data_IF_828026079702
#
_entry.id   IF_828026079702
#
_cell.length_a   1.000
_cell.length_b   1.000
_cell.length_c   1.000
_cell.angle_alpha   90.00
_cell.angle_beta   90.00
_cell.angle_gamma   90.00
#
_symmetry.space_group_name_H-M   'P 1'
#
loop_
_entity.id
_entity.type
_entity.pdbx_description
1 polymer ?
#
# COMPACT_ATOMS: atom_id res chain seq x y z
N UNK A 1 9.09 6.25 -13.46
CA UNK A 1 9.57 5.26 -12.09
C UNK A 1 8.24 4.80 -11.28
N UNK A 2 8.19 3.98 -10.83
CA UNK A 2 6.66 3.10 -10.42
C UNK A 2 6.54 3.63 -9.31
N UNK A 3 5.41 3.28 -8.55
CA UNK A 3 5.25 3.61 -7.36
C UNK A 3 6.36 2.84 -6.30
N UNK A 4 6.45 1.47 -6.86
CA UNK A 4 6.68 0.88 -6.08
C UNK A 4 8.62 0.71 -5.96
N UNK A 5 9.13 1.60 -7.14
CA UNK A 5 10.47 2.28 -7.07
C UNK A 5 10.90 3.00 -6.13
N UNK A 6 9.66 4.16 -6.00
CA UNK A 6 9.59 5.22 -4.86
C UNK A 6 9.99 4.42 -3.67
N UNK A 7 8.55 3.61 -3.10
CA UNK A 7 8.35 3.33 -1.66
C UNK A 7 9.66 2.41 -1.93
N UNK A 8 10.40 1.83 -2.29
CA UNK A 8 11.69 1.00 -1.95
C UNK A 8 12.77 2.03 -1.63
N UNK A 9 12.89 3.12 -2.63
CA UNK A 9 13.98 3.88 -2.25
C UNK A 9 13.96 4.39 -0.69
N UNK A 10 12.70 5.00 -0.59
CA UNK A 10 12.38 6.06 0.26
C UNK A 10 12.09 5.11 1.46
N UNK A 11 11.85 3.72 1.58
CA UNK A 11 11.91 2.84 2.85
C UNK A 11 13.19 3.02 3.76
N UNK A 12 14.14 2.85 2.89
CA UNK A 12 15.40 3.03 3.59
C UNK A 12 15.82 4.35 4.41
N UNK A 13 14.90 5.26 4.16
CA UNK A 13 14.88 7.00 4.35
C UNK A 13 14.06 7.07 5.46
N UNK A 14 13.23 6.48 5.85
CA UNK A 14 12.06 6.50 6.66
C UNK A 14 12.20 5.70 8.30
N UNK A 15 11.88 7.14 9.13
CA UNK A 15 12.20 7.05 10.54
C UNK A 15 10.86 5.87 11.22
N UNK A 16 10.33 5.22 12.07
CA UNK A 16 9.62 4.84 12.65
C UNK A 16 8.24 5.99 12.80
N UNK A 17 8.57 7.50 13.42
CA UNK A 17 7.71 8.42 13.73
C UNK A 17 7.28 8.02 12.13
N UNK A 18 7.77 8.39 10.82
CA UNK A 18 7.36 8.25 9.72
C UNK A 18 6.63 7.52 9.20
N UNK A 19 6.39 6.62 9.53
CA UNK A 19 5.68 5.29 9.55
C UNK A 19 4.74 5.31 10.63
N UNK A 20 4.33 5.84 11.33
CA UNK A 20 3.41 6.29 12.58
C UNK A 20 2.49 7.05 12.16
N UNK A 21 3.05 8.12 11.10
CA UNK A 21 1.97 9.21 10.59
C UNK A 21 1.61 8.96 9.37
N UNK A 22 2.04 7.72 8.68
CA UNK A 22 1.59 7.14 7.21
C UNK A 22 0.16 6.27 7.77
N UNK A 23 0.53 5.40 8.82
CA UNK A 23 -0.48 4.80 9.49
C UNK A 23 -1.85 5.20 9.83
N UNK A 24 -1.27 6.22 10.88
CA UNK A 24 -2.42 7.47 10.96
C UNK A 24 -3.33 7.81 9.84
N UNK A 25 -2.60 8.31 9.05
CA UNK A 25 -3.48 9.25 7.68
C UNK A 25 -4.50 7.58 7.09
N UNK A 26 -3.23 6.45 6.61
CA UNK A 26 -4.44 5.46 6.66
C UNK A 26 -5.62 5.34 7.64
N UNK A 27 -5.38 5.16 8.48
CA UNK A 27 -6.63 4.84 9.82
C UNK A 27 -7.58 6.12 9.77
N UNK A 28 -7.44 7.09 9.44
CA UNK A 28 -7.96 8.38 9.36
C UNK A 28 -8.66 8.41 8.22
N UNK A 29 -7.96 7.93 7.10
CA UNK A 29 -8.84 7.97 5.73
C UNK A 29 -10.66 6.93 5.61
N UNK A 30 -10.09 6.75 6.46
CA UNK A 30 -11.86 5.84 6.67
C UNK A 30 -13.23 6.64 7.25
N UNK A 31 -12.67 8.05 7.61
CA UNK A 31 -13.27 9.43 8.17
C UNK A 31 -13.56 10.58 7.59
N UNK A 32 -12.44 10.88 6.79
CA UNK A 32 -11.71 12.04 6.57
C UNK A 32 -11.62 11.32 4.53
N UNK A 33 -11.48 12.56 3.79
CA UNK A 33 -11.36 12.47 2.10
C UNK A 33 -9.81 12.94 2.55
N UNK A 34 -9.32 14.07 2.86
CA UNK A 34 -8.08 14.99 3.37
C UNK A 34 -8.08 14.68 4.79
N UNK A 35 -7.21 13.78 5.38
CA UNK A 35 -7.41 13.48 6.83
C UNK A 35 -6.53 15.30 7.66
N UNK A 36 -7.07 15.91 8.26
CA UNK A 36 -7.02 17.63 8.95
C UNK A 36 -5.48 16.74 9.75
N UNK A 37 -4.49 18.14 9.91
CA UNK A 37 -3.22 18.16 10.25
C UNK A 37 -4.11 17.81 12.14
N UNK A 38 -4.36 18.75 12.78
CA UNK A 38 -4.70 18.45 13.61
C UNK A 38 -5.45 17.13 13.99
N UNK A 39 -6.09 15.70 13.41
CA UNK A 39 -6.54 14.81 13.95
C UNK A 39 -5.32 14.12 13.62
N UNK A 40 -4.15 13.92 12.73
CA UNK A 40 -2.88 12.43 13.15
C UNK A 40 -2.42 12.94 14.34
N UNK A 41 -2.19 13.33 15.11
CA UNK A 41 -1.27 13.47 16.46
C UNK A 41 -1.52 12.32 16.76
N UNK A 42 -2.81 11.97 17.38
CA UNK A 42 -3.81 11.49 18.12
C UNK A 42 -3.68 9.29 17.97
N UNK A 43 -3.90 9.25 16.83
CA UNK A 43 -3.49 8.00 16.11
C UNK A 43 -2.07 7.71 15.83
N UNK A 44 -1.10 8.80 15.71
CA UNK A 44 -0.13 8.73 15.49
C UNK A 44 0.74 8.53 16.69
N UNK A 45 0.34 8.78 17.68
CA UNK A 45 0.88 8.93 19.46
C UNK A 45 1.88 9.68 19.35
N UNK A 46 2.14 10.65 18.28
CA UNK A 46 3.42 11.52 18.56
C UNK A 46 2.62 12.69 18.89
N UNK A 47 3.53 14.25 19.33
CA UNK A 47 3.27 15.38 19.74
C UNK A 47 3.07 15.99 18.05
N UNK A 48 2.09 17.15 18.52
CA UNK A 48 1.69 18.19 17.07
C UNK A 48 2.60 18.49 16.50
N UNK A 49 3.95 18.96 17.26
CA UNK A 49 4.79 20.12 16.94
C UNK A 49 5.52 18.51 16.03
N UNK A 50 5.74 17.50 16.40
CA UNK A 50 6.70 16.59 15.13
C UNK A 50 5.70 16.37 14.43
N UNK A 51 4.48 16.38 14.43
CA UNK A 51 3.86 15.78 12.90
C UNK A 51 3.90 17.03 12.22
N UNK A 52 3.79 18.14 12.47
CA UNK A 52 3.88 19.29 11.89
C UNK A 52 5.46 19.09 11.04
N UNK A 53 5.94 19.47 11.87
CA UNK A 53 7.78 18.63 10.89
C UNK A 53 8.25 18.03 10.19
N UNK A 54 7.14 16.82 10.51
CA UNK A 54 7.17 15.59 9.45
C UNK A 54 6.79 15.36 8.15
N UNK A 55 5.03 16.26 8.40
CA UNK A 55 4.41 16.28 7.54
C UNK A 55 5.15 17.24 5.80
N UNK A 56 5.89 18.24 6.06
CA UNK A 56 6.66 18.62 4.65
C UNK A 56 7.35 17.32 3.96
N UNK A 57 8.49 16.90 4.85
CA UNK A 57 9.63 15.42 4.71
C UNK A 57 8.75 14.69 3.73
N UNK A 58 7.78 13.88 4.61
CA UNK A 58 7.07 12.95 3.96
C UNK A 58 6.23 13.81 2.57
N UNK A 59 5.77 14.67 2.21
CA UNK A 59 5.13 15.06 1.00
C UNK A 59 6.62 15.30 -0.06
N UNK A 60 7.58 15.63 0.30
CA UNK A 60 8.83 15.97 -0.39
C UNK A 60 9.63 14.71 -1.29
N UNK A 61 9.18 13.22 -0.28
CA UNK A 61 9.36 11.91 -0.34
C UNK A 61 8.12 11.26 -1.57
N UNK A 62 7.34 12.23 -1.57
CA UNK A 62 5.78 11.54 -2.71
C UNK A 62 5.39 10.78 -1.75
N UNK A 63 5.08 10.51 -0.41
CA UNK A 63 4.76 9.82 0.14
C UNK A 63 2.69 9.84 0.70
N UNK A 64 2.65 11.76 0.83
CA UNK A 64 1.60 12.10 1.24
C UNK A 64 1.08 13.01 0.25
N UNK A 65 -0.28 13.53 -0.47
CA UNK A 65 -0.84 14.61 -0.74
C UNK A 65 -1.26 15.67 0.04
N UNK A 66 -0.73 16.70 0.02
CA UNK A 66 -1.02 17.78 0.73
C UNK A 66 -2.34 18.41 -0.10
N UNK A 67 -3.85 18.00 0.64
CA UNK A 67 -5.03 19.23 -0.03
C UNK A 67 -5.00 21.20 0.44
N UNK A 68 -5.12 21.93 0.29
CA UNK A 68 -5.75 23.02 0.66
C UNK A 68 -6.87 23.52 0.06
N UNK A 69 -7.91 23.70 1.18
CA UNK A 69 -9.11 23.94 0.91
C UNK A 69 -9.47 24.87 2.00
N UNK A 70 -10.97 24.50 2.49
CA UNK A 70 -11.45 25.27 3.78
C UNK A 70 -10.25 24.84 4.97
N UNK A 71 -9.92 23.93 5.03
CA UNK A 71 -8.66 23.36 5.72
C UNK A 71 -7.40 22.67 5.19
N UNK A 72 -6.75 22.73 6.21
CA UNK A 72 -5.28 21.65 5.10
C UNK A 72 -5.42 20.10 5.90
N UNK A 73 -5.55 19.76 4.78
CA UNK A 73 -5.91 18.21 4.84
C UNK A 73 -4.35 17.30 3.99
N UNK A 74 -3.98 15.90 4.83
CA UNK A 74 -3.60 15.71 3.83
C UNK A 74 -4.51 14.02 3.19
N UNK A 75 -3.67 12.97 2.61
CA UNK A 75 -4.14 12.01 2.02
C UNK A 75 -2.65 10.90 1.13
N UNK A 76 -2.66 9.75 1.66
CA UNK A 76 -2.09 8.56 1.14
C UNK A 76 -1.84 9.06 -0.24
N UNK A 77 -0.69 8.64 -0.67
CA UNK A 77 -0.57 8.40 -2.24
C UNK A 77 -0.40 6.96 -2.64
N UNK A 78 0.06 6.76 -3.69
CA UNK A 78 0.22 4.95 -4.33
C UNK A 78 1.57 4.47 -3.46
N UNK A 79 2.75 5.26 -3.61
CA UNK A 79 3.90 5.10 -2.72
C UNK A 79 4.11 4.89 -1.37
N UNK A 80 2.84 6.27 -0.68
CA UNK A 80 2.93 5.82 0.61
C UNK A 80 2.23 4.76 1.12
N UNK A 81 1.02 4.51 0.05
CA UNK A 81 0.16 2.88 0.55
C UNK A 81 0.86 1.54 0.43
N UNK A 82 2.21 1.82 -0.76
CA UNK A 82 3.15 0.97 -0.96
C UNK A 82 4.38 0.61 0.48
N UNK A 83 5.21 1.63 0.68
CA UNK A 83 5.28 1.86 1.93
C UNK A 83 4.91 0.87 2.80
N UNK A 84 3.88 1.73 3.19
CA UNK A 84 3.17 0.52 4.24
C UNK A 84 2.80 -0.76 4.11
N UNK A 85 2.65 -1.41 3.35
CA UNK A 85 2.45 -2.40 2.72
C UNK A 85 4.01 -3.20 2.88
N UNK A 86 4.81 -2.66 2.16
CA UNK A 86 6.51 -3.38 2.35
C UNK A 86 6.62 -3.64 4.37
N UNK A 87 6.72 -2.40 4.71
CA UNK A 87 7.03 -2.56 6.24
C UNK A 87 6.24 -3.14 7.21
N UNK A 88 4.92 -3.46 6.82
CA UNK A 88 4.37 -4.63 7.50
C UNK A 88 4.61 -6.43 6.83
N UNK A 89 4.96 -5.97 5.53
CA UNK A 89 5.82 -7.38 5.00
C UNK A 89 7.34 -7.67 5.68
N UNK A 90 7.85 -6.49 5.98
CA UNK A 90 9.52 -6.49 6.43
C UNK A 90 9.14 -7.16 8.17
N UNK A 91 8.08 -6.23 8.81
CA UNK A 91 7.64 -6.44 10.24
C UNK A 91 7.09 -7.96 10.58
N UNK A 92 6.92 -8.94 9.52
CA UNK A 92 6.25 -10.11 9.53
C UNK A 92 7.49 -10.99 9.13
N UNK A 93 8.70 -10.68 8.90
CA UNK A 93 9.51 -11.33 8.34
C UNK A 93 9.66 -12.43 7.86
N UNK A 94 8.45 -11.45 6.10
CA UNK A 94 8.05 -12.19 5.36
C UNK A 94 9.41 -11.86 4.19
N UNK A 95 9.52 -10.19 4.16
CA UNK A 95 10.45 -9.83 3.22
C UNK A 95 11.51 -8.95 3.95
N UNK A 96 12.51 -9.49 3.30
CA UNK A 96 13.95 -8.96 3.49
C UNK A 96 14.90 -7.88 2.83
N UNK A 97 14.80 -8.30 1.40
CA UNK A 97 15.61 -7.84 0.27
C UNK A 97 14.60 -7.56 -0.92
N UNK A 98 14.10 -6.50 -1.76
CA UNK A 98 13.85 -6.18 -3.18
C UNK A 98 14.68 -6.12 -4.32
N UNK A 99 14.43 -7.18 -5.15
CA UNK A 99 14.81 -7.04 -6.00
C UNK A 99 14.38 -6.56 -7.46
N UNK A 100 14.82 -7.04 -8.90
CA UNK A 100 14.48 -5.96 -9.96
C UNK A 100 12.65 -6.27 -10.71
N UNK A 101 12.14 -5.20 -10.90
CA UNK A 101 11.01 -5.76 -11.57
C UNK A 101 11.10 -7.12 -12.44
N UNK A 102 9.69 -7.95 -12.10
CA UNK A 102 9.13 -9.57 -13.05
C UNK A 102 8.30 -8.79 -14.10
N UNK A 103 7.38 -7.86 -13.86
CA UNK A 103 6.73 -7.05 -14.96
C UNK A 103 5.86 -6.32 -14.19
N UNK A 104 5.86 -5.42 -15.08
CA UNK A 104 5.54 -3.67 -14.79
C UNK A 104 4.19 -3.89 -15.44
N UNK A 105 2.71 -4.11 -15.57
CA UNK A 105 1.34 -4.15 -15.69
C UNK A 105 0.73 -3.08 -15.25
N UNK A 106 -0.53 -2.74 -16.36
CA UNK A 106 -1.92 -2.15 -16.44
C UNK A 106 -2.29 -2.53 -14.34
N UNK A 107 -2.78 -3.34 -14.42
CA UNK A 107 -3.25 -3.89 -13.02
C UNK A 107 -2.69 -3.96 -12.10
N UNK A 108 -1.33 -4.61 -12.07
CA UNK A 108 -0.66 -5.07 -11.48
C UNK A 108 1.23 -4.46 -11.57
N UNK A 109 1.79 -4.68 -10.34
CA UNK A 109 3.53 -4.84 -10.96
C UNK A 109 3.78 -5.79 -9.70
N UNK A 110 4.96 -6.54 -10.52
CA UNK A 110 5.25 -7.70 -9.66
C UNK A 110 6.80 -7.67 -9.53
N UNK A 111 7.90 -7.82 -9.10
CA UNK A 111 8.88 -7.69 -8.15
C UNK A 111 9.50 -9.04 -7.55
N UNK A 112 10.96 -9.19 -8.00
CA UNK A 112 11.56 -9.79 -7.53
C UNK A 112 11.66 -9.71 -6.10
N UNK A 113 11.97 -10.48 -5.11
CA UNK A 113 12.50 -10.23 -3.68
C UNK A 113 12.97 -11.52 -3.12
N UNK A 114 13.41 -10.90 -1.41
CA UNK A 114 14.24 -12.45 -0.71
C UNK A 114 13.54 -12.20 0.66
N UNK A 115 13.18 -13.06 0.72
CA UNK A 115 12.93 -13.96 2.52
C UNK A 115 14.09 -13.33 3.34
N UNK A 116 13.96 -13.40 4.47
CA UNK A 116 14.99 -13.86 5.61
C UNK A 116 15.97 -14.89 5.81
N UNK A 117 15.24 -16.15 5.01
CA UNK A 117 15.86 -17.30 4.93
C UNK A 117 16.51 -17.30 3.17
N UNK A 118 16.69 -16.17 2.38
CA UNK A 118 17.24 -16.69 0.89
C UNK A 118 16.56 -16.80 -0.10
N UNK A 119 15.34 -17.21 0.54
CA UNK A 119 14.68 -17.54 -0.62
C UNK A 119 14.31 -16.74 -1.11
N UNK A 120 14.05 -16.75 -2.98
CA UNK A 120 12.89 -16.18 -3.87
C UNK A 120 11.97 -16.24 -4.12
N UNK A 121 11.35 -14.49 -3.87
CA UNK A 121 9.85 -14.67 -3.76
C UNK A 121 9.08 -13.89 -4.67
N UNK A 122 7.88 -13.82 -5.56
CA UNK A 122 6.91 -12.28 -5.89
C UNK A 122 6.45 -11.50 -5.32
N UNK A 123 6.76 -10.38 -5.82
CA UNK A 123 6.06 -9.58 -4.79
C UNK A 123 4.97 -8.65 -5.37
N UNK A 124 3.82 -9.26 -5.85
CA UNK A 124 2.68 -8.47 -6.30
C UNK A 124 1.93 -6.99 -6.24
N UNK A 125 2.38 -6.21 -6.53
CA UNK A 125 1.35 -5.08 -5.71
C UNK A 125 0.17 -4.59 -7.11
N UNK A 126 -0.97 -4.96 -6.63
CA UNK A 126 -2.16 -4.06 -7.24
C UNK A 126 -2.12 -3.02 -7.77
N UNK A 127 -2.81 -2.47 -9.15
CA UNK A 127 -3.31 -1.32 -9.28
C UNK A 127 -3.93 -1.15 -10.07
N UNK A 128 -5.31 -0.85 -9.35
CA UNK A 128 -6.50 -0.72 -9.50
C UNK A 128 -6.55 0.63 -10.09
N UNK A 129 -7.31 1.38 -11.35
CA UNK A 129 -7.15 2.57 -11.29
C UNK A 129 -5.98 3.46 -12.23
N UNK A 130 -5.28 3.03 -12.42
CA UNK A 130 -3.65 3.10 -12.74
C UNK A 130 -4.09 3.90 -14.27
N UNK A 131 -4.76 3.19 -15.04
CA UNK A 131 -5.62 3.71 -16.12
C UNK A 131 -7.00 3.78 -16.08
N UNK A 132 -7.49 4.43 -16.48
CA UNK A 132 -9.17 4.81 -16.46
C UNK A 132 -9.78 3.57 -17.38
N UNK A 133 -10.09 2.54 -16.80
CA UNK A 133 -11.07 1.52 -16.93
C UNK A 133 -12.41 2.55 -16.38
N UNK A 134 -12.99 3.59 -17.52
CA UNK A 134 -14.32 4.15 -17.44
C UNK A 134 -15.33 2.80 -16.73
N UNK A 135 -14.99 1.71 -17.29
CA UNK A 135 -16.06 0.39 -16.71
C UNK A 135 -15.88 -0.46 -15.29
N UNK A 136 -14.86 -0.25 -14.66
CA UNK A 136 -14.83 -0.65 -14.08
C UNK A 136 -16.03 -1.18 -12.16
N UNK A 137 -16.63 0.55 -12.44
CA UNK A 137 -17.87 0.81 -11.54
C UNK A 137 -18.92 -0.20 -12.37
N UNK A 138 -19.20 -0.66 -13.63
CA UNK A 138 -20.03 -1.38 -13.78
C UNK A 138 -19.72 -2.60 -14.19
N UNK A 139 -19.04 -2.94 -14.34
CA UNK A 139 -18.52 -4.70 -14.57
C UNK A 139 -17.76 -5.57 -12.95
N UNK A 140 -17.23 -4.79 -12.19
CA UNK A 140 -16.68 -5.59 -10.86
C UNK A 140 -17.84 -5.00 -9.93
N UNK A 141 -18.83 -5.78 -8.80
CA UNK A 141 -19.66 -5.63 -8.15
C UNK A 141 -18.94 -5.10 -6.51
N UNK A 142 -17.81 -4.09 -6.91
CA UNK A 142 -17.30 -3.66 -5.46
C UNK A 142 -17.89 -2.00 -4.99
N UNK A 143 -19.09 -2.53 -5.37
CA UNK A 143 -19.35 -0.74 -4.45
C UNK A 143 -19.67 -0.95 -2.85
N UNK A 144 -18.11 -0.56 -2.38
CA UNK A 144 -18.79 -0.97 -0.69
C UNK A 144 -18.92 0.75 -0.22
N UNK A 145 -19.60 0.67 0.87
CA UNK A 145 -20.18 1.80 1.42
C UNK A 145 -19.29 2.98 2.28
N UNK A 146 -17.86 2.84 1.83
CA UNK A 146 -16.89 3.84 2.67
C UNK A 146 -16.81 4.84 1.97
N UNK A 147 -17.02 5.90 2.42
CA UNK A 147 -17.54 7.51 1.94
C UNK A 147 -15.90 7.80 1.73
N UNK A 148 -15.11 7.64 2.00
CA UNK A 148 -13.61 8.70 1.48
C UNK A 148 -12.07 7.90 1.23
N UNK A 149 -12.17 7.05 1.77
CA UNK A 149 -10.84 6.18 1.14
C UNK A 149 -10.54 5.98 -0.31
N UNK A 150 -9.27 6.91 -0.78
CA UNK A 150 -9.53 6.89 -2.79
C UNK A 150 -10.27 5.41 -3.23
N UNK A 151 -11.14 5.56 -3.55
CA UNK A 151 -11.71 3.94 -4.41
C UNK A 151 -10.82 3.10 -4.72
N UNK A 152 -9.76 3.22 -5.42
CA UNK A 152 -8.64 2.43 -5.90
C UNK A 152 -8.12 2.11 -5.23
N UNK A 153 -7.85 2.37 -3.74
CA UNK A 153 -6.92 1.57 -2.56
C UNK A 153 -7.84 0.62 -2.13
N UNK A 154 -8.75 1.01 -1.75
CA UNK A 154 -9.95 -0.30 -1.47
C UNK A 154 -9.97 -1.45 -1.59
N UNK A 155 -10.56 -1.11 -3.11
CA UNK A 155 -10.57 -1.85 -4.36
C UNK A 155 -9.24 -2.93 -4.74
N UNK A 156 -8.00 -2.38 -4.72
CA UNK A 156 -7.21 -2.79 -4.94
C UNK A 156 -6.64 -3.99 -3.99
N UNK A 157 -7.00 -3.54 -2.55
CA UNK A 157 -6.82 -4.86 -1.08
C UNK A 157 -8.32 -5.61 -1.58
N UNK A 158 -9.33 -5.46 -1.91
CA UNK A 158 -9.96 -6.40 -2.43
C UNK A 158 -10.11 -7.46 -3.30
N UNK A 159 -9.53 -6.95 -3.97
CA UNK A 159 -8.93 -7.29 -5.16
C UNK A 159 -7.66 -8.60 -5.13
N UNK A 160 -6.86 -7.86 -3.61
CA UNK A 160 -5.41 -8.82 -3.49
C UNK A 160 -6.08 -9.52 -2.63
N UNK A 161 -6.87 -9.50 -1.64
CA UNK A 161 -7.59 -10.34 -0.76
C UNK A 161 -8.64 -11.74 -1.32
N UNK A 162 -9.15 -11.34 -2.11
CA UNK A 162 -9.66 -12.55 -3.30
C UNK A 162 -8.94 -13.19 -3.93
N UNK A 163 -7.59 -13.07 -4.75
CA UNK A 163 -6.47 -13.32 -5.05
C UNK A 163 -5.82 -14.32 -4.46
N UNK A 164 -5.89 -13.71 -3.08
CA UNK A 164 -5.15 -14.82 -1.98
C UNK A 164 -6.11 -16.01 -1.49
N UNK A 165 -7.21 -15.78 -1.02
CA UNK A 165 -7.93 -16.56 -0.72
C UNK A 165 -8.46 -17.81 -1.86
N UNK A 166 -8.06 -17.31 -3.58
CA UNK A 166 -8.31 -18.30 -4.70
C UNK A 166 -6.85 -18.91 -4.47
N UNK A 167 -5.89 -18.51 -4.30
CA UNK A 167 -4.57 -19.02 -4.25
C UNK A 167 -4.55 -20.18 -3.34
N UNK A 168 -4.91 -19.84 -2.09
CA UNK A 168 -4.93 -20.97 -0.84
C UNK A 168 -6.19 -22.01 -0.56
N UNK A 169 -6.93 -21.76 -1.84
CA UNK A 169 -7.52 -22.97 -2.31
C UNK A 169 -7.08 -23.42 -3.36
N UNK A 170 -6.59 -23.06 -4.17
CA UNK A 170 -6.38 -23.64 -5.39
C UNK A 170 -4.94 -24.50 -5.50
N UNK A 171 -4.20 -23.93 -4.68
CA UNK A 171 -2.54 -24.77 -4.45
C UNK A 171 -2.49 -25.74 -3.68
N UNK A 172 -3.40 -26.17 -2.90
CA UNK A 172 -3.10 -27.22 -2.10
C UNK A 172 -4.29 -28.33 -2.95
N UNK A 173 -4.55 -28.09 -3.82
CA UNK A 173 -5.25 -28.86 -4.68
C UNK A 173 -4.25 -29.71 -5.90
N UNK A 174 -3.24 -29.14 -5.92
CA UNK A 174 -3.03 -29.85 -7.28
C UNK A 174 -2.31 -28.72 -8.28
N UNK A 175 -3.45 -27.54 -8.19
CA UNK A 175 -3.70 -26.72 -9.56
C UNK A 175 -1.65 -26.07 -9.43
N UNK A 176 -1.77 -25.81 -10.93
CA UNK A 176 -0.58 -25.09 -11.28
C UNK A 176 -1.03 -23.61 -10.90
N UNK A 177 -0.59 -23.01 -9.61
CA UNK A 177 -0.51 -21.74 -9.12
C UNK A 177 0.67 -21.29 -8.07
N UNK A 178 1.15 -20.05 -8.15
CA UNK A 178 2.27 -20.31 -6.76
C UNK A 178 1.50 -20.22 -5.99
N UNK A 179 2.76 -20.75 -4.79
CA UNK A 179 2.28 -20.81 -3.25
C UNK A 179 1.99 -19.45 -2.73
N UNK A 180 0.75 -18.86 -2.40
CA UNK A 180 0.13 -18.19 -1.66
C UNK A 180 1.27 -17.58 -0.08
N UNK A 181 2.14 -16.53 0.23
CA UNK A 181 2.75 -17.07 1.27
C UNK A 181 2.22 -15.22 2.69
N UNK A 182 2.00 -14.35 1.59
CA UNK A 182 1.30 -13.44 2.82
C UNK A 182 0.46 -12.26 1.79
N UNK A 183 -0.18 -11.99 2.67
CA UNK A 183 -0.87 -10.85 1.94
C UNK A 183 -1.17 -9.50 2.82
N UNK A 184 -0.88 -8.12 2.16
CA UNK A 184 -0.76 -7.03 3.47
C UNK A 184 -1.18 -6.13 2.55
N UNK A 185 -2.52 -5.54 3.15
CA UNK A 185 -3.07 -4.12 1.96
C UNK A 185 -3.84 -4.44 0.85
N UNK A 186 -2.57 -4.56 -0.31
CA UNK A 186 -3.00 -4.69 -1.82
C UNK A 186 -1.98 -5.42 -2.57
N UNK A 187 -0.74 -6.06 -1.51
CA UNK A 187 0.33 -6.31 -2.17
C UNK A 187 0.28 -7.76 -1.23
N UNK A 188 0.50 -8.69 -2.46
CA UNK A 188 0.19 -9.93 -2.23
C UNK A 188 2.08 -10.77 -2.41
N UNK A 189 2.38 -11.50 -1.20
CA UNK A 189 3.41 -11.97 -1.63
C UNK A 189 3.62 -13.61 -1.77
N UNK A 190 3.99 -14.37 -2.89
CA UNK A 190 4.16 -15.79 -3.20
C UNK A 190 5.54 -16.60 -3.54
N UNK A 191 5.20 -17.89 -3.67
CA UNK A 191 6.95 -18.53 -4.17
C UNK A 191 6.57 -18.25 -5.93
N UNK A 192 8.33 -18.06 -6.42
CA UNK A 192 8.30 -18.04 -7.64
C UNK A 192 7.79 -18.75 -8.45
#
# INVERSE_FOLDING_TARGET
>A
MSAVDIAVEVYRKLEPEDLQILQAIELQTKRYEHVPEDTIHKPAHLPPQEVAYRLPNLRKKSLIRRWRGVYTGYSLTTAGYDTLAINALVKANVLEAFGKPLGVGKEADVYDALTPAGQQVAVKFHRLGRTSFKQTKRKRGYVTKYTYTPDWHHQSRIATKKEYKALEILYPKGVAVPKPIKQNRHVLVMSM
#
